data_IF_912277220710
#
_entry.id   IF_912277220710
#
_cell.length_a   1.000
_cell.length_b   1.000
_cell.length_c   1.000
_cell.angle_alpha   90.00
_cell.angle_beta   90.00
_cell.angle_gamma   90.00
#
_symmetry.space_group_name_H-M   'P 1'
#
loop_
_entity.id
_entity.type
_entity.pdbx_description
1 polymer ?
#
# COMPACT_ATOMS: atom_id res chain seq x y z
N UNK A 1 -7.60 -10.26 22.26
CA UNK A 1 -8.69 -10.23 22.00
C UNK A 1 -8.96 -9.59 20.03
N UNK A 2 -9.07 -10.71 19.40
CA UNK A 2 -8.82 -10.76 18.02
C UNK A 2 -10.30 -10.55 17.71
N UNK A 3 -11.60 -9.18 17.55
CA UNK A 3 -12.34 -9.62 17.20
C UNK A 3 -12.84 -9.58 15.86
N UNK A 4 -13.47 -10.62 15.35
CA UNK A 4 -13.72 -11.04 13.82
C UNK A 4 -13.87 -9.70 12.90
N UNK A 5 -12.98 -9.51 12.18
CA UNK A 5 -12.76 -8.30 10.72
C UNK A 5 -14.26 -8.52 10.55
N UNK A 6 -15.24 -8.02 10.98
CA UNK A 6 -16.35 -7.81 10.43
C UNK A 6 -16.35 -7.49 8.76
N UNK A 7 -17.25 -8.33 7.52
CA UNK A 7 -17.13 -7.84 6.89
C UNK A 7 -18.09 -6.01 6.30
N UNK A 8 -17.55 -5.56 5.60
CA UNK A 8 -18.09 -3.88 5.36
C UNK A 8 -19.93 -4.08 5.31
N UNK A 9 -20.84 -4.23 5.97
CA UNK A 9 -21.83 -4.41 5.30
C UNK A 9 -22.36 -3.13 4.22
N UNK A 10 -22.45 -3.93 2.77
CA UNK A 10 -22.84 -2.78 2.30
C UNK A 10 -24.57 -2.94 2.29
N UNK A 11 -25.24 -1.74 2.02
CA UNK A 11 -26.58 -1.31 2.57
C UNK A 11 -27.38 -2.03 1.38
N UNK A 12 -28.16 -2.97 1.58
CA UNK A 12 -29.00 -3.52 0.24
C UNK A 12 -29.61 -2.31 -0.37
N UNK A 13 -29.97 -1.88 -0.72
CA UNK A 13 -30.47 -0.70 -2.27
C UNK A 13 -29.61 -1.33 -3.70
N UNK A 14 -30.95 -1.54 -4.48
CA UNK A 14 -30.55 -1.93 -5.56
C UNK A 14 -30.20 -0.54 -6.78
N UNK A 15 -29.14 0.16 -5.71
CA UNK A 15 -28.32 1.18 -7.11
C UNK A 15 -27.13 0.12 -6.32
N UNK A 16 -26.23 -0.16 -7.14
CA UNK A 16 -24.95 -0.75 -7.20
C UNK A 16 -24.02 0.47 -6.55
N UNK A 17 -23.52 0.32 -5.11
CA UNK A 17 -22.48 1.27 -4.31
C UNK A 17 -21.30 0.32 -5.14
N UNK A 18 -20.91 0.87 -6.10
CA UNK A 18 -19.72 0.55 -6.64
C UNK A 18 -18.71 1.24 -5.97
N UNK A 19 -17.53 1.28 -5.17
CA UNK A 19 -16.75 2.19 -4.94
C UNK A 19 -15.15 1.71 -5.30
N UNK A 20 -14.60 2.63 -6.19
CA UNK A 20 -13.24 2.62 -6.29
C UNK A 20 -12.25 2.08 -5.26
N UNK A 21 -11.47 1.37 -5.76
CA UNK A 21 -10.60 -0.17 -5.20
C UNK A 21 -9.85 0.67 -3.72
N UNK A 22 -9.40 2.37 -4.68
CA UNK A 22 -8.75 3.02 -3.55
C UNK A 22 -9.49 4.03 -2.44
N UNK A 23 -10.84 4.03 -2.95
CA UNK A 23 -11.89 4.65 -1.24
C UNK A 23 -11.81 3.02 -0.70
N UNK A 24 -11.78 1.79 -0.92
CA UNK A 24 -12.35 0.76 -0.29
C UNK A 24 -11.07 0.27 0.76
N UNK A 25 -9.73 0.63 0.25
CA UNK A 25 -8.30 0.40 0.54
C UNK A 25 -8.36 1.77 2.08
N UNK A 26 -9.05 2.45 1.50
CA UNK A 26 -8.87 3.95 2.62
C UNK A 26 -9.75 3.94 3.61
N UNK A 27 -11.38 3.22 3.46
CA UNK A 27 -12.25 3.06 3.95
C UNK A 27 -12.49 1.70 5.17
N UNK A 28 -11.00 0.64 4.47
CA UNK A 28 -10.98 -0.38 5.30
C UNK A 28 -9.46 -0.24 6.14
N UNK A 29 -8.64 0.89 6.24
CA UNK A 29 -7.73 1.51 7.57
C UNK A 29 -8.66 2.36 8.52
N UNK A 30 -9.55 2.70 7.96
CA UNK A 30 -10.21 3.93 8.53
C UNK A 30 -10.86 3.05 9.67
N UNK A 31 -11.61 1.91 9.39
CA UNK A 31 -12.46 1.05 9.69
C UNK A 31 -11.79 0.43 10.93
N UNK A 32 -10.64 0.45 11.06
CA UNK A 32 -9.08 -0.14 11.95
C UNK A 32 -9.03 1.22 13.27
N UNK A 33 -9.66 2.47 12.93
CA UNK A 33 -9.45 3.37 13.70
C UNK A 33 -8.02 3.69 13.37
N UNK A 34 -7.80 3.83 12.21
CA UNK A 34 -6.33 4.79 11.89
C UNK A 34 -6.90 6.34 11.68
N UNK A 35 -6.36 7.26 11.82
CA UNK A 35 -6.64 8.68 11.86
C UNK A 35 -5.28 9.12 10.97
N UNK A 36 -4.10 8.20 10.18
CA UNK A 36 -2.98 9.17 9.81
C UNK A 36 -2.67 8.66 8.82
N UNK A 37 -2.25 9.17 7.54
CA UNK A 37 -1.61 8.38 6.83
C UNK A 37 -0.39 9.15 5.94
N UNK A 38 0.44 8.78 5.95
CA UNK A 38 1.86 9.61 5.64
C UNK A 38 2.64 9.01 4.48
N UNK A 39 3.29 10.07 3.66
CA UNK A 39 4.16 9.36 2.44
C UNK A 39 4.48 10.74 1.53
N UNK A 40 4.85 9.96 0.36
CA UNK A 40 5.07 11.21 -1.09
C UNK A 40 4.07 10.90 -1.36
N UNK A 41 3.51 11.92 -2.13
CA UNK A 41 2.87 11.49 -3.61
C UNK A 41 3.61 11.55 -4.58
N UNK A 42 3.75 11.21 -5.95
CA UNK A 42 4.31 10.53 -7.19
C UNK A 42 3.37 10.32 -7.84
N UNK A 43 3.68 9.98 -9.39
CA UNK A 43 2.93 10.05 -10.52
C UNK A 43 2.30 8.27 -10.35
N UNK A 44 2.85 7.46 -10.08
CA UNK A 44 1.74 6.25 -9.70
C UNK A 44 1.31 5.98 -8.70
N UNK A 45 0.93 7.04 -7.28
CA UNK A 45 0.13 6.98 -6.80
C UNK A 45 -0.80 8.38 -6.87
N UNK A 46 -1.21 9.65 -7.16
CA UNK A 46 -1.74 10.34 -7.47
C UNK A 46 -2.98 10.29 -7.06
N UNK A 47 -3.70 9.33 -8.42
CA UNK A 47 -5.33 9.64 -8.18
C UNK A 47 -5.31 8.31 -7.38
N UNK A 48 -4.72 7.70 -6.83
CA UNK A 48 -4.92 6.54 -5.63
C UNK A 48 -5.74 7.53 -4.23
N UNK A 49 -3.83 8.51 -4.02
CA UNK A 49 -4.39 9.54 -3.30
C UNK A 49 -5.56 10.22 -3.33
N UNK A 50 -5.68 11.09 -4.16
CA UNK A 50 -6.95 11.49 -4.35
C UNK A 50 -8.12 10.78 -3.49
N UNK A 51 -8.52 9.72 -3.24
CA UNK A 51 -9.65 8.89 -2.45
C UNK A 51 -9.82 9.10 -1.24
N UNK A 52 -8.30 9.50 -0.89
CA UNK A 52 -8.52 9.83 0.73
C UNK A 52 -9.58 11.03 1.29
N UNK A 53 -9.40 12.03 0.32
CA UNK A 53 -10.51 13.10 0.50
C UNK A 53 -12.19 12.47 0.78
N UNK A 54 -12.51 11.22 0.12
CA UNK A 54 -13.58 10.79 0.18
C UNK A 54 -13.77 10.16 2.14
N UNK A 55 -12.71 10.00 2.83
CA UNK A 55 -12.94 9.43 3.93
C UNK A 55 -12.26 10.36 5.31
N UNK A 56 -13.39 11.09 6.05
CA UNK A 56 -13.40 11.94 6.47
C UNK A 56 -12.26 11.83 8.00
N UNK A 57 -12.87 10.29 8.10
CA UNK A 57 -12.06 10.08 9.31
C UNK A 57 -10.47 10.05 9.09
N UNK A 58 -9.53 9.85 8.01
CA UNK A 58 -8.32 10.15 7.36
C UNK A 58 -7.42 11.23 7.36
N UNK A 59 -6.58 11.63 7.57
CA UNK A 59 -6.02 12.60 7.17
C UNK A 59 -4.26 12.15 6.63
N UNK A 60 -4.14 12.85 5.85
CA UNK A 60 -3.23 12.69 4.86
C UNK A 60 -1.96 13.94 5.32
N UNK A 61 -0.87 13.39 5.57
CA UNK A 61 0.41 14.10 5.97
C UNK A 61 1.35 13.92 4.97
N UNK A 62 2.21 14.00 3.98
CA UNK A 62 2.82 14.66 3.19
C UNK A 62 4.29 14.71 4.00
N UNK A 63 5.43 13.83 3.46
CA UNK A 63 6.60 14.12 4.37
C UNK A 63 7.17 14.64 3.63
N UNK A 64 8.99 15.39 3.86
CA UNK A 64 9.93 15.61 3.16
C UNK A 64 10.38 14.49 1.83
N UNK A 65 10.41 13.60 2.49
CA UNK A 65 11.00 12.58 1.79
C UNK A 65 10.42 10.99 2.30
N UNK A 66 10.29 9.89 2.12
CA UNK A 66 9.76 8.52 2.25
C UNK A 66 10.30 8.28 3.45
N UNK A 67 11.59 8.25 3.74
CA UNK A 67 12.27 7.40 5.05
C UNK A 67 11.96 8.56 5.97
N UNK A 68 11.21 9.85 6.19
CA UNK A 68 10.68 10.51 7.05
C UNK A 68 9.16 10.04 6.82
N UNK A 69 8.87 9.67 6.21
CA UNK A 69 7.23 8.70 5.71
C UNK A 69 7.40 7.76 6.72
N UNK A 70 8.50 6.90 6.59
CA UNK A 70 8.36 5.45 7.00
C UNK A 70 8.35 5.77 8.65
N UNK A 71 9.30 6.40 9.20
CA UNK A 71 9.63 6.61 10.45
C UNK A 71 8.66 7.64 11.17
N UNK A 72 7.51 8.64 10.63
CA UNK A 72 6.33 8.97 11.15
C UNK A 72 5.17 7.78 10.94
N UNK A 73 4.96 7.27 10.23
CA UNK A 73 4.13 5.75 10.37
C UNK A 73 4.85 4.72 11.27
N UNK A 74 6.30 4.48 11.59
CA UNK A 74 6.01 3.86 12.85
C UNK A 74 5.97 4.56 13.98
N UNK A 75 6.62 5.72 14.20
CA UNK A 75 6.01 6.61 15.56
C UNK A 75 4.25 6.55 15.89
N UNK A 76 3.60 6.68 14.79
CA UNK A 76 1.97 6.57 14.83
C UNK A 76 2.03 5.17 15.23
N UNK A 77 2.18 4.51 14.48
CA UNK A 77 2.18 2.89 15.18
C UNK A 77 2.62 2.55 16.69
N UNK A 78 3.91 2.81 17.23
CA UNK A 78 3.95 2.60 18.46
C UNK A 78 3.66 3.53 19.26
N UNK A 79 2.87 4.49 19.08
CA UNK A 79 2.29 6.05 19.77
C UNK A 79 0.91 4.86 20.34
N UNK A 80 0.23 4.90 19.01
CA UNK A 80 -1.15 4.79 19.26
C UNK A 80 -1.70 3.50 19.29
N UNK A 81 -0.47 2.19 19.07
CA UNK A 81 -0.84 1.21 19.27
C UNK A 81 -1.59 0.28 17.90
N UNK A 82 -1.79 1.45 16.87
CA UNK A 82 -2.45 1.01 15.61
C UNK A 82 -1.95 1.12 14.49
N UNK A 83 -2.78 0.56 13.56
CA UNK A 83 -1.50 0.19 11.94
C UNK A 83 -1.41 1.47 11.65
N UNK A 84 0.12 1.40 11.53
CA UNK A 84 0.82 2.64 10.89
C UNK A 84 0.80 2.30 9.32
N UNK A 85 0.48 3.67 8.06
CA UNK A 85 0.03 4.01 6.95
C UNK A 85 1.16 4.69 6.36
N UNK A 86 2.51 3.84 5.64
CA UNK A 86 2.70 4.35 4.39
C UNK A 86 2.66 4.30 3.25
N UNK A 87 2.28 5.48 2.57
CA UNK A 87 1.97 5.10 0.52
C UNK A 87 3.14 6.15 -0.11
N UNK A 88 4.08 5.08 -0.90
CA UNK A 88 5.16 5.58 -1.60
C UNK A 88 4.59 5.88 -3.22
N UNK A 89 5.59 6.16 -3.98
CA UNK A 89 5.68 5.69 -5.69
C UNK A 89 6.69 4.37 -5.62
N UNK A 90 6.46 3.62 -6.74
CA UNK A 90 7.58 2.90 -6.82
C UNK A 90 8.88 2.69 -6.93
N UNK A 91 10.02 1.98 -6.98
CA UNK A 91 11.58 2.21 -7.05
C UNK A 91 11.78 3.51 -6.33
N UNK A 92 12.31 4.34 -6.23
CA UNK A 92 12.96 5.28 -5.61
C UNK A 92 12.11 5.70 -4.61
N UNK A 93 11.03 5.69 -4.54
CA UNK A 93 10.29 6.41 -2.93
C UNK A 93 10.26 4.90 -2.31
N UNK A 94 9.69 3.84 -2.99
CA UNK A 94 9.63 2.65 -1.72
C UNK A 94 11.27 2.05 -1.20
N UNK A 95 12.04 2.63 -2.34
CA UNK A 95 13.44 2.12 -1.93
C UNK A 95 13.99 2.94 -0.76
N UNK A 96 13.71 4.52 -0.77
CA UNK A 96 14.30 5.40 0.23
C UNK A 96 13.57 4.73 1.58
N UNK A 97 12.25 4.34 1.42
CA UNK A 97 11.24 3.89 2.82
C UNK A 97 11.94 2.67 3.25
N UNK A 98 12.64 1.62 2.53
CA UNK A 98 12.90 0.46 2.96
C UNK A 98 13.71 0.54 4.38
N UNK A 99 14.85 2.08 4.60
CA UNK A 99 15.69 1.55 5.51
C UNK A 99 14.44 1.38 7.15
N UNK A 100 13.43 2.90 6.65
CA UNK A 100 12.46 2.74 8.28
C UNK A 100 11.89 1.33 8.27
N UNK A 101 10.96 1.19 6.88
CA UNK A 101 10.43 -0.61 7.36
C UNK A 101 11.40 -1.20 7.80
N UNK A 102 13.03 -1.60 7.18
CA UNK A 102 13.04 -2.72 7.97
C UNK A 102 13.42 -2.39 9.58
N UNK A 103 13.49 -0.84 9.69
CA UNK A 103 13.50 -0.93 11.37
C UNK A 103 12.45 -0.75 12.15
N UNK A 104 10.89 -1.09 11.24
CA UNK A 104 9.71 -1.29 11.78
C UNK A 104 9.20 -3.01 12.26
N UNK A 105 10.07 -3.43 10.87
CA UNK A 105 10.05 -5.29 10.97
C UNK A 105 11.03 -5.83 12.28
N UNK A 106 12.16 -4.82 12.43
CA UNK A 106 12.92 -5.59 13.49
C UNK A 106 12.59 -5.34 14.88
N UNK A 107 11.12 -4.45 14.67
CA UNK A 107 10.69 -4.14 16.07
C UNK A 107 9.58 -4.80 16.23
N UNK A 108 8.84 -5.20 15.56
CA UNK A 108 7.14 -5.69 15.76
C UNK A 108 6.59 -4.65 15.33
N UNK A 109 6.77 -3.88 14.48
CA UNK A 109 5.57 -2.56 14.26
C UNK A 109 4.65 -3.06 13.13
N UNK A 110 3.39 -3.20 13.36
CA UNK A 110 2.61 -3.20 11.97
C UNK A 110 2.54 -2.06 11.37
N UNK A 111 2.87 -2.28 9.94
CA UNK A 111 2.92 -1.27 8.71
C UNK A 111 2.56 -1.96 7.81
N UNK A 112 1.64 -0.80 7.61
CA UNK A 112 1.11 -1.09 5.81
C UNK A 112 2.07 0.02 4.96
N UNK A 113 2.69 -0.87 4.05
CA UNK A 113 3.36 -0.29 2.81
C UNK A 113 2.49 0.22 1.63
N UNK A 114 1.99 0.80 0.91
CA UNK A 114 1.63 0.82 0.14
C UNK A 114 2.17 2.03 -0.97
N UNK A 115 2.59 1.39 -2.26
CA UNK A 115 3.63 1.47 -3.53
C UNK A 115 2.53 1.34 -4.57
N UNK A 116 2.44 2.73 -5.27
CA UNK A 116 1.90 2.92 -6.05
C UNK A 116 2.57 2.41 -7.35
N UNK A 117 2.19 1.65 -8.50
CA UNK A 117 3.12 0.95 -9.27
C UNK A 117 2.65 1.32 -10.99
N UNK A 118 3.45 1.14 -11.97
CA UNK A 118 2.83 0.68 -12.91
C UNK A 118 1.68 -0.01 -13.69
N UNK A 119 1.09 0.73 -14.19
CA UNK A 119 -0.31 -0.13 -14.91
C UNK A 119 0.15 -1.31 -15.23
N UNK A 120 -0.65 -2.36 -15.40
CA UNK A 120 -1.09 -3.67 -14.85
C UNK A 120 -0.60 -3.92 -16.84
N UNK A 121 -1.19 -3.33 -17.73
CA UNK A 121 -0.90 -3.71 -19.08
C UNK A 121 1.08 -3.50 -19.64
N UNK A 122 1.50 -2.18 -19.03
CA UNK A 122 2.99 -2.31 -18.76
C UNK A 122 3.94 -3.05 -18.38
N UNK A 123 3.37 -4.08 -16.79
CA UNK A 123 3.74 -5.15 -16.24
C UNK A 123 3.41 -5.99 -17.14
N UNK A 124 2.63 -6.67 -17.85
CA UNK A 124 2.38 -7.65 -18.28
C UNK A 124 3.17 -8.06 -19.53
N UNK A 125 3.34 -6.37 -20.58
CA UNK A 125 4.02 -6.28 -21.35
C UNK A 125 6.14 -6.10 -21.16
N UNK A 126 6.11 -6.03 -19.97
CA UNK A 126 7.52 -5.85 -19.47
C UNK A 126 8.27 -4.32 -19.98
N UNK A 127 7.35 -3.29 -20.07
CA UNK A 127 7.58 -2.31 -20.64
C UNK A 127 8.51 -1.69 -19.86
N UNK A 128 9.57 -0.62 -20.51
CA UNK A 128 10.29 0.09 -19.82
C UNK A 128 9.05 1.35 -19.06
N UNK A 129 9.94 1.60 -17.75
CA UNK A 129 9.12 2.96 -16.94
C UNK A 129 10.36 3.51 -16.39
N UNK A 130 9.76 4.90 -16.18
CA UNK A 130 10.86 5.80 -15.47
C UNK A 130 10.61 4.83 -13.67
N UNK A 131 11.78 5.12 -12.77
CA UNK A 131 12.02 4.36 -11.53
C UNK A 131 11.82 2.77 -11.74
N UNK A 132 11.81 2.46 -12.75
CA UNK A 132 12.65 1.18 -13.15
C UNK A 132 13.49 0.36 -13.08
N UNK A 133 13.78 -0.25 -12.31
CA UNK A 133 15.40 -1.10 -12.66
C UNK A 133 15.23 -1.62 -14.59
N UNK A 134 15.46 -1.09 -15.60
CA UNK A 134 15.38 -1.50 -16.68
C UNK A 134 16.44 -3.25 -16.66
N UNK A 135 16.20 -4.22 -17.79
CA UNK A 135 17.17 -4.47 -18.45
C UNK A 135 18.15 -4.09 -18.81
N UNK A 136 19.61 -4.38 -19.22
CA UNK A 136 20.33 -4.07 -20.05
C UNK A 136 20.13 -4.54 -21.29
N UNK A 137 20.13 -5.71 -21.41
CA UNK A 137 19.55 -6.44 -22.74
C UNK A 137 17.79 -6.03 -23.46
N UNK A 138 18.37 -5.36 -24.61
CA UNK A 138 16.65 -4.59 -24.91
C UNK A 138 15.73 -5.94 -25.50
N UNK A 139 16.34 -7.50 -25.62
CA UNK A 139 15.40 -8.03 -25.72
C UNK A 139 14.62 -8.59 -24.92
N UNK A 140 14.87 -8.20 -23.78
CA UNK A 140 15.13 -8.71 -22.30
C UNK A 140 13.54 -8.01 -21.94
N UNK A 141 12.04 -8.62 -21.19
CA UNK A 141 11.41 -7.67 -20.44
C UNK A 141 12.10 -7.45 -19.36
N UNK A 142 11.66 -6.21 -18.98
CA UNK A 142 12.02 -5.32 -17.73
C UNK A 142 11.01 -6.17 -16.62
N UNK A 143 11.52 -6.60 -15.60
CA UNK A 143 11.04 -7.21 -13.95
C UNK A 143 10.66 -5.89 -13.80
N UNK A 144 8.95 -6.04 -13.86
CA UNK A 144 8.10 -5.10 -12.62
C UNK A 144 8.21 -5.24 -11.45
N UNK A 145 8.37 -6.71 -10.87
CA UNK A 145 8.33 -7.11 -9.80
C UNK A 145 9.31 -6.92 -8.84
N UNK A 146 10.56 -6.43 -9.45
CA UNK A 146 11.95 -6.35 -8.60
C UNK A 146 12.07 -5.93 -7.37
N UNK A 147 11.05 -4.56 -6.81
CA UNK A 147 10.99 -4.21 -5.94
C UNK A 147 10.35 -4.87 -4.88
N UNK A 148 9.77 -5.52 -5.25
CA UNK A 148 8.89 -6.53 -4.20
C UNK A 148 9.20 -7.36 -3.99
N UNK A 149 10.35 -8.27 -4.54
CA UNK A 149 11.24 -9.44 -4.20
C UNK A 149 12.42 -8.47 -3.01
N UNK A 150 12.89 -7.45 -2.96
CA UNK A 150 13.39 -6.61 -2.32
C UNK A 150 13.05 -6.96 -0.96
N UNK A 151 11.37 -6.26 -0.94
CA UNK A 151 10.31 -6.07 0.11
C UNK A 151 9.79 -7.26 0.88
N UNK A 152 10.27 -8.14 0.23
CA UNK A 152 9.66 -9.40 0.81
C UNK A 152 10.83 -9.72 2.18
N UNK A 153 11.64 -9.28 1.91
CA UNK A 153 13.09 -9.62 3.19
C UNK A 153 12.40 -9.17 4.55
N UNK A 154 11.68 -7.61 4.12
CA UNK A 154 11.99 -7.22 5.76
C UNK A 154 9.76 -6.64 5.62
N UNK A 155 9.34 -8.07 5.32
CA UNK A 155 7.66 -7.74 5.70
C UNK A 155 7.16 -9.26 5.76
N UNK A 156 5.54 -9.46 6.52
CA UNK A 156 5.66 -10.61 6.93
C UNK A 156 4.68 -11.06 5.32
N UNK A 157 3.80 -10.07 4.89
CA UNK A 157 3.72 -10.19 3.10
C UNK A 157 3.71 -9.12 2.27
N UNK A 158 3.87 -9.73 1.13
CA UNK A 158 3.90 -9.20 -0.30
C UNK A 158 2.53 -9.16 -0.94
N UNK A 159 1.49 -8.57 -1.39
CA UNK A 159 0.46 -8.42 -1.69
C UNK A 159 0.26 -7.35 -3.57
N UNK A 160 0.38 -7.91 -4.19
CA UNK A 160 0.39 -7.19 -5.88
C UNK A 160 -1.20 -7.32 -6.06
N UNK A 161 -2.18 -6.16 -6.16
CA UNK A 161 -2.87 -6.51 -7.27
C UNK A 161 -2.60 -6.16 -8.83
N UNK A 162 -3.37 -7.71 -9.12
CA UNK A 162 -3.17 -7.85 -10.77
C UNK A 162 -4.49 -8.23 -11.27
N UNK A 163 -5.33 -8.29 -10.68
CA UNK A 163 -7.01 -8.51 -10.49
C UNK A 163 -8.43 -8.00 -9.47
N UNK A 164 -9.11 -6.79 -9.91
CA UNK A 164 -9.75 -5.77 -8.95
C UNK A 164 -10.83 -6.56 -8.39
N UNK A 165 -10.99 -7.95 -9.30
CA UNK A 165 -12.33 -8.45 -8.61
C UNK A 165 -11.56 -9.51 -7.02
N UNK A 166 -10.23 -10.22 -7.12
CA UNK A 166 -10.21 -10.55 -6.44
C UNK A 166 -9.16 -9.00 -4.79
N UNK A 167 -9.24 -8.34 -5.70
CA UNK A 167 -8.58 -7.47 -4.53
C UNK A 167 -8.95 -7.01 -2.77
N UNK A 168 -10.31 -6.76 -3.24
CA UNK A 168 -11.05 -6.62 -1.59
C UNK A 168 -10.31 -8.09 -0.69
N UNK A 169 -10.73 -9.25 -1.25
CA UNK A 169 -9.91 -10.20 -0.09
C UNK A 169 -8.54 -10.51 0.22
N UNK A 170 -7.85 -9.98 -1.01
CA UNK A 170 -6.30 -9.59 -1.03
C UNK A 170 -6.05 -8.46 -0.25
N UNK A 171 -6.39 -7.58 -0.09
CA UNK A 171 -5.95 -6.29 0.98
C UNK A 171 -6.73 -7.20 2.26
N UNK A 172 -7.59 -7.45 2.44
CA UNK A 172 -8.13 -7.96 3.72
C UNK A 172 -6.99 -8.88 4.41
N UNK A 173 -6.64 -9.72 3.93
CA UNK A 173 -5.68 -11.21 4.29
C UNK A 173 -3.98 -10.23 4.45
N UNK A 174 -3.90 -9.26 3.96
CA UNK A 174 -2.68 -8.60 4.46
C UNK A 174 -2.52 -8.12 5.65
N UNK A 175 -3.87 -7.17 5.46
CA UNK A 175 -3.68 -6.41 6.85
C UNK A 175 -3.74 -7.57 7.59
N UNK A 176 -4.89 -8.33 7.55
CA UNK A 176 -4.65 -9.59 8.62
C UNK A 176 -3.46 -9.91 9.22
N UNK A 177 -2.81 -10.20 8.00
CA UNK A 177 -1.13 -10.56 8.41
C UNK A 177 -0.38 -10.01 9.03
N UNK A 178 -0.34 -8.93 8.59
CA UNK A 178 0.38 -7.71 9.53
C UNK A 178 0.06 -7.34 11.02
N UNK A 179 -1.43 -6.97 11.21
CA UNK A 179 -1.76 -7.57 12.74
C UNK A 179 -1.52 -8.87 13.20
N UNK A 180 -1.67 -9.69 12.65
CA UNK A 180 -1.77 -10.55 13.22
C UNK A 180 0.21 -11.42 14.10
N UNK A 181 0.93 -10.79 12.94
CA UNK A 181 2.20 -10.99 12.86
C UNK A 181 3.16 -9.91 13.34
N UNK A 182 2.09 -8.91 13.76
CA UNK A 182 2.93 -7.07 13.82
C UNK A 182 4.39 -6.81 13.27
N UNK A 183 3.83 -6.93 11.88
CA UNK A 183 5.44 -6.73 11.50
C UNK A 183 4.81 -5.71 9.87
N UNK A 184 5.62 -5.34 9.65
CA UNK A 184 5.55 -4.33 8.14
C UNK A 184 4.78 -5.77 6.89
N UNK A 185 4.01 -5.09 6.27
CA UNK A 185 3.52 -5.65 4.52
C UNK A 185 3.31 -4.66 3.47
N UNK A 186 3.44 -5.42 2.81
CA UNK A 186 3.50 -4.23 1.13
C UNK A 186 2.01 -4.69 0.47
N UNK A 187 1.50 -3.45 0.07
CA UNK A 187 0.71 -3.73 -0.97
C UNK A 187 1.01 -3.01 -2.61
N UNK A 188 0.93 -3.65 -3.12
CA UNK A 188 1.52 -2.59 -4.84
C UNK A 188 -0.21 -2.65 -5.38
N UNK A 189 -0.14 -1.04 -5.42
CA UNK A 189 -1.10 -0.90 -6.46
C UNK A 189 -0.83 0.09 -7.92
N UNK A 190 -1.21 -0.99 -8.83
CA UNK A 190 -1.68 -0.71 -10.08
C UNK A 190 -2.11 0.89 -10.26
N UNK A 191 -1.94 1.80 -10.80
CA UNK A 191 -2.34 3.27 -10.81
C UNK A 191 -3.41 3.24 -11.69
N UNK A 192 -3.11 2.03 -12.56
CA UNK A 192 -4.74 2.10 -13.40
C UNK A 192 -5.94 1.51 -12.45
N UNK A 193 -5.66 0.85 -11.51
CA UNK A 193 -6.56 0.01 -11.03
C UNK A 193 -7.10 1.37 -9.62
N UNK A 194 -6.55 2.27 -9.73
CA UNK A 194 -6.99 3.00 -8.55
C UNK A 194 -8.27 3.64 -8.33
N UNK A 195 -9.03 3.60 -9.53
CA UNK A 195 -10.37 4.40 -9.75
C UNK A 195 -11.61 3.13 -9.84
#
# INVERSE_FOLDING_TARGET
IYNEMAPIALSSSKEENRISLSEYVFRRIASLGVHSVFGVPGDFNLEFLDFIYNVPELKWYGTCNELNGAYAADGYSKRSGKLGVLVTTMGVGELSAMNGISGSYAEYVPILSIVGTTPTTAKMQGLPSHHLITEMNPLEKNDHYVYQKMAASISCNVTSIDDPFEAPDMIDNLIRDILKEKKPGYLYMPCNLAS
#
